data_IF_423423197722
#
_entry.id   IF_423423197722
#
_cell.length_a   1.000
_cell.length_b   1.000
_cell.length_c   1.000
_cell.angle_alpha   90.00
_cell.angle_beta   90.00
_cell.angle_gamma   90.00
#
_symmetry.space_group_name_H-M   'P 1'
#
loop_
_entity.id
_entity.type
_entity.pdbx_description
1 polymer ?
#
# COMPACT_ATOMS: atom_id res chain seq x y z
N UNK A 1 -11.44 19.54 8.04
CA UNK A 1 -9.95 19.44 9.12
C UNK A 1 -9.41 20.56 9.17
N UNK A 2 -9.22 20.95 9.76
CA UNK A 2 -8.00 22.08 9.97
C UNK A 2 -6.72 21.58 10.13
N UNK A 3 -5.71 22.04 9.20
CA UNK A 3 -4.31 21.40 9.59
C UNK A 3 -3.71 22.16 10.94
N UNK A 4 -3.54 21.90 12.34
CA UNK A 4 -3.13 22.53 13.21
C UNK A 4 -1.64 23.53 12.33
N UNK A 5 -1.51 24.48 11.98
CA UNK A 5 -0.84 25.09 11.98
C UNK A 5 -0.03 25.50 12.74
N UNK A 6 1.60 25.28 12.74
CA UNK A 6 2.28 25.45 13.94
C UNK A 6 2.65 26.44 14.86
N UNK A 7 2.78 26.76 15.70
CA UNK A 7 2.99 28.07 16.08
C UNK A 7 4.22 28.12 16.82
N UNK A 8 4.99 29.66 16.43
CA UNK A 8 6.69 29.55 16.91
C UNK A 8 6.47 30.88 17.42
N UNK A 9 6.82 30.84 18.60
CA UNK A 9 6.74 31.43 19.68
C UNK A 9 8.98 32.18 19.44
N UNK A 10 8.70 33.37 20.18
CA UNK A 10 10.13 33.90 19.80
C UNK A 10 10.73 35.08 20.50
N UNK A 11 11.70 34.88 21.45
CA UNK A 11 12.40 35.70 22.40
C UNK A 11 12.46 36.95 22.20
N UNK A 12 13.47 36.77 20.94
CA UNK A 12 13.65 38.00 20.14
C UNK A 12 13.79 37.74 18.64
N UNK A 13 12.80 38.57 18.42
CA UNK A 13 12.44 38.60 16.94
C UNK A 13 13.20 39.92 15.78
N UNK A 14 13.73 39.39 14.97
CA UNK A 14 14.62 40.25 13.68
C UNK A 14 13.51 40.15 12.89
N UNK A 15 13.30 41.27 11.43
CA UNK A 15 12.58 40.96 10.09
C UNK A 15 14.07 41.69 9.60
N UNK A 16 14.66 40.93 8.68
CA UNK A 16 15.58 41.40 7.41
C UNK A 16 15.07 42.34 6.10
N UNK A 17 16.25 42.90 5.68
CA UNK A 17 15.79 43.15 4.37
C UNK A 17 15.02 42.54 3.15
N UNK A 18 15.34 41.10 3.30
CA UNK A 18 14.56 40.00 2.48
C UNK A 18 13.68 39.55 2.75
N UNK A 19 12.98 40.02 3.83
CA UNK A 19 11.51 39.83 4.23
C UNK A 19 11.81 38.29 5.26
N UNK A 20 12.61 37.72 5.01
CA UNK A 20 12.73 36.52 6.36
C UNK A 20 12.75 37.15 7.75
N UNK A 21 12.63 36.56 8.64
CA UNK A 21 12.73 36.47 9.88
C UNK A 21 13.55 35.81 10.56
N UNK A 22 14.60 36.28 11.38
CA UNK A 22 15.74 35.37 12.22
C UNK A 22 14.83 35.48 14.02
N UNK A 23 15.17 34.73 14.71
CA UNK A 23 14.60 34.30 15.90
C UNK A 23 15.78 33.44 16.71
N UNK A 24 15.31 34.17 17.32
CA UNK A 24 16.52 33.68 19.16
C UNK A 24 15.93 32.86 20.00
N UNK A 25 16.32 32.12 20.52
CA UNK A 25 14.95 31.35 21.84
C UNK A 25 13.98 31.17 21.30
N UNK A 26 13.49 30.44 20.19
CA UNK A 26 12.37 30.29 19.86
C UNK A 26 11.58 28.85 20.61
N UNK A 27 10.13 28.81 20.29
CA UNK A 27 9.76 27.74 21.22
C UNK A 27 8.48 27.25 19.76
N UNK A 28 9.20 26.10 19.18
CA UNK A 28 7.77 25.73 17.91
C UNK A 28 6.95 24.80 18.73
N UNK A 29 5.62 24.82 18.63
CA UNK A 29 4.88 23.42 19.09
C UNK A 29 3.34 23.95 18.43
N UNK A 30 2.33 22.89 17.99
CA UNK A 30 1.11 22.87 17.88
C UNK A 30 0.32 22.90 19.28
N UNK A 31 0.17 23.55 20.08
CA UNK A 31 -0.66 23.41 21.47
C UNK A 31 -0.89 24.83 21.37
N UNK A 32 -1.86 25.34 21.43
CA UNK A 32 -3.10 26.56 21.11
C UNK A 32 -2.77 27.60 22.10
N UNK A 33 -2.17 26.86 23.47
CA UNK A 33 -1.92 27.66 24.89
C UNK A 33 -0.43 28.86 24.96
N UNK A 34 -1.18 29.85 25.89
CA UNK A 34 0.09 30.82 26.25
C UNK A 34 1.43 30.16 26.43
N UNK A 35 0.88 29.19 27.08
CA UNK A 35 2.37 28.21 27.88
C UNK A 35 2.22 26.92 27.41
N UNK A 36 2.74 26.55 26.40
CA UNK A 36 2.64 25.09 25.85
C UNK A 36 2.95 24.26 26.77
N UNK A 37 2.36 22.96 26.68
CA UNK A 37 2.92 21.77 27.57
C UNK A 37 3.95 21.29 27.00
N UNK A 38 4.22 21.11 25.81
CA UNK A 38 5.28 20.29 24.51
C UNK A 38 5.71 21.60 23.61
N UNK A 39 6.98 21.60 23.38
CA UNK A 39 7.48 22.30 22.71
C UNK A 39 8.81 22.05 21.80
N UNK A 40 9.14 22.20 20.69
CA UNK A 40 11.02 22.03 20.43
C UNK A 40 11.17 23.46 20.78
N UNK A 41 12.57 23.55 21.56
CA UNK A 41 13.44 24.51 21.79
C UNK A 41 14.06 24.60 20.57
N UNK A 42 14.13 25.63 20.60
CA UNK A 42 15.01 26.02 18.89
C UNK A 42 16.16 27.14 19.41
N UNK A 43 17.60 26.84 19.31
CA UNK A 43 18.25 28.43 19.65
C UNK A 43 17.95 29.21 19.06
N UNK A 44 18.30 28.98 17.27
CA UNK A 44 17.67 29.97 16.21
C UNK A 44 17.31 29.50 15.59
N UNK A 45 16.41 30.01 14.65
CA UNK A 45 14.83 29.51 13.93
C UNK A 45 15.52 31.39 12.74
N UNK A 46 15.52 31.00 11.43
CA UNK A 46 15.08 31.55 10.47
C UNK A 46 13.62 31.30 9.24
N UNK A 47 12.88 31.92 9.15
CA UNK A 47 11.51 32.22 8.49
C UNK A 47 11.69 32.63 7.32
N UNK A 48 11.53 32.01 6.74
CA UNK A 48 12.33 32.04 4.91
C UNK A 48 10.93 32.35 4.18
N UNK A 49 10.49 33.47 3.54
CA UNK A 49 9.10 33.49 2.80
C UNK A 49 9.32 33.14 1.26
N UNK A 50 10.51 33.39 0.74
CA UNK A 50 11.18 32.92 -1.07
C UNK A 50 12.23 32.37 -1.04
N UNK A 51 12.52 31.26 -1.99
CA UNK A 51 11.63 30.81 -2.92
C UNK A 51 10.50 29.89 -2.57
N UNK A 52 10.82 28.93 -1.35
CA UNK A 52 9.70 28.63 -0.65
C UNK A 52 9.30 28.85 0.78
N UNK A 53 8.38 28.97 1.24
CA UNK A 53 8.03 29.40 2.79
C UNK A 53 8.39 28.22 3.44
N UNK A 54 9.31 28.24 4.64
CA UNK A 54 10.24 27.29 4.96
C UNK A 54 10.64 28.21 6.56
N UNK A 55 10.70 27.23 7.71
CA UNK A 55 11.93 27.76 9.05
C UNK A 55 12.86 26.28 9.03
N UNK A 56 13.82 27.04 8.87
CA UNK A 56 15.54 26.68 9.39
C UNK A 56 15.56 27.08 10.26
N UNK A 57 15.80 26.04 11.11
CA UNK A 57 16.40 26.10 12.36
C UNK A 57 18.10 25.20 12.54
N UNK A 58 18.69 25.84 13.77
CA UNK A 58 19.49 25.12 14.23
C UNK A 58 19.62 24.40 15.47
N UNK A 59 20.23 23.73 16.69
CA UNK A 59 20.22 22.83 17.86
C UNK A 59 19.03 23.09 17.95
N UNK A 60 18.36 22.16 18.50
CA UNK A 60 16.76 22.28 18.52
C UNK A 60 16.62 20.57 19.94
N UNK A 61 16.27 20.74 20.85
CA UNK A 61 15.36 19.81 21.56
C UNK A 61 14.22 19.77 22.42
N UNK A 62 13.80 19.23 22.38
CA UNK A 62 12.11 18.60 22.80
C UNK A 62 12.03 18.90 23.87
N UNK A 63 11.34 19.97 24.44
CA UNK A 63 10.82 20.45 26.15
C UNK A 63 8.97 19.49 26.19
N UNK A 64 9.02 19.12 27.77
CA UNK A 64 7.82 18.89 27.91
C UNK A 64 7.35 19.08 29.26
N UNK A 65 6.58 19.69 29.58
CA UNK A 65 6.02 20.19 30.78
C UNK A 65 7.62 20.81 31.02
N UNK A 66 8.29 21.39 30.54
CA UNK A 66 9.35 22.37 30.91
C UNK A 66 10.31 21.95 31.70
N UNK A 67 10.89 20.41 31.07
CA UNK A 67 11.46 19.82 31.16
C UNK A 67 12.35 19.03 30.01
N UNK A 68 14.05 19.06 29.55
CA UNK A 68 13.94 18.52 28.65
C UNK A 68 13.97 17.96 28.43
N UNK A 69 13.79 16.79 27.44
CA UNK A 69 14.29 15.59 26.74
C UNK A 69 15.69 15.17 26.23
N UNK A 70 16.33 14.92 27.18
CA UNK A 70 17.40 14.56 26.75
C UNK A 70 17.86 12.78 26.89
N UNK A 71 18.34 12.24 25.36
CA UNK A 71 19.02 12.96 24.74
C UNK A 71 19.45 13.41 23.36
N UNK A 72 17.33 13.26 23.03
CA UNK A 72 16.93 13.87 21.59
C UNK A 72 17.40 15.64 21.25
N UNK A 73 17.92 15.36 20.90
CA UNK A 73 18.95 17.13 20.15
C UNK A 73 19.25 16.72 18.72
N UNK A 74 18.19 17.43 17.84
CA UNK A 74 18.67 17.80 16.51
C UNK A 74 19.75 18.61 16.16
N UNK A 75 20.45 18.38 15.36
CA UNK A 75 21.70 19.43 15.22
C UNK A 75 21.22 20.85 14.49
N UNK A 76 20.45 20.24 13.64
CA UNK A 76 19.70 21.57 12.71
C UNK A 76 18.74 20.57 12.00
N UNK A 77 17.50 21.66 11.71
CA UNK A 77 16.66 21.11 10.45
C UNK A 77 15.75 22.09 9.81
N UNK A 78 14.82 21.89 9.39
CA UNK A 78 13.53 22.80 8.46
C UNK A 78 12.37 22.00 8.79
N UNK A 79 11.14 23.16 8.61
CA UNK A 79 10.02 22.81 9.29
C UNK A 79 9.30 23.71 7.68
N UNK A 80 8.64 23.10 6.84
CA UNK A 80 8.01 23.65 5.74
C UNK A 80 6.94 24.01 6.25
N UNK A 81 6.21 25.76 6.21
CA UNK A 81 4.92 26.10 6.47
C UNK A 81 3.58 25.60 5.75
N UNK A 82 3.90 25.33 4.66
CA UNK A 82 2.63 24.02 3.95
C UNK A 82 3.37 23.37 2.82
N UNK A 83 3.56 22.05 3.55
CA UNK A 83 4.03 20.91 2.80
C UNK A 83 2.73 20.02 2.50
N UNK A 84 2.03 20.36 1.09
CA UNK A 84 0.89 19.10 0.52
C UNK A 84 1.64 18.11 0.61
N UNK A 85 3.11 17.60 0.59
CA UNK A 85 3.56 16.18 0.86
C UNK A 85 5.25 17.03 0.60
N UNK A 86 5.83 16.80 2.03
CA UNK A 86 7.53 16.68 2.06
C UNK A 86 8.08 15.14 2.60
N UNK A 87 9.12 14.67 1.74
CA UNK A 87 9.85 14.09 2.46
C UNK A 87 10.73 14.12 4.09
N UNK A 88 10.73 13.12 4.18
CA UNK A 88 11.26 13.00 5.87
C UNK A 88 11.57 11.93 6.74
N UNK A 89 12.07 12.16 7.92
CA UNK A 89 12.19 10.76 8.78
C UNK A 89 10.95 10.71 9.57
N UNK A 90 10.86 9.25 9.72
CA UNK A 90 9.54 8.54 10.77
C UNK A 90 10.09 8.28 11.57
N UNK A 91 9.84 8.63 13.13
CA UNK A 91 10.09 8.64 14.11
C UNK A 91 9.53 7.20 14.42
N UNK A 92 10.58 6.70 15.51
CA UNK A 92 10.30 5.20 15.93
C UNK A 92 8.71 5.69 16.85
N UNK A 93 8.01 4.38 16.74
CA UNK A 93 7.16 4.25 18.02
C UNK A 93 8.32 3.13 18.87
N UNK A 94 8.01 3.67 20.39
CA UNK A 94 8.57 2.60 21.50
C UNK A 94 7.66 1.58 22.24
N UNK A 95 8.16 0.73 23.11
CA UNK A 95 7.30 0.08 23.53
C UNK A 95 7.11 -1.54 23.88
N UNK A 96 7.31 -2.67 24.74
CA UNK A 96 7.31 -3.38 25.20
C UNK A 96 6.57 -4.54 24.77
N UNK A 97 6.87 -6.06 24.63
CA UNK A 97 5.82 -6.67 24.30
C UNK A 97 6.61 -8.11 24.78
N UNK A 98 5.79 -9.13 25.47
CA UNK A 98 6.30 -9.97 25.95
C UNK A 98 6.91 -11.29 25.23
N UNK A 99 6.50 -11.75 24.03
CA UNK A 99 7.41 -12.40 23.56
C UNK A 99 8.46 -11.80 22.43
N UNK A 100 8.83 -11.02 22.49
CA UNK A 100 9.98 -10.30 21.63
C UNK A 100 10.75 -9.12 22.50
N UNK A 101 10.30 -8.49 23.41
CA UNK A 101 11.28 -7.91 24.03
C UNK A 101 10.79 -6.58 24.07
N UNK A 102 11.42 -5.38 24.40
CA UNK A 102 11.34 -4.03 24.01
C UNK A 102 11.23 -3.58 22.36
N UNK A 103 10.80 -2.86 22.27
CA UNK A 103 10.80 -2.59 20.48
C UNK A 103 10.97 -0.96 20.00
N UNK A 104 12.01 -1.23 18.57
CA UNK A 104 11.95 0.13 18.33
C UNK A 104 11.07 -0.09 16.43
N UNK A 105 9.70 0.21 16.43
CA UNK A 105 8.89 0.23 15.16
C UNK A 105 8.66 1.53 14.29
N UNK A 106 8.45 1.33 13.36
CA UNK A 106 8.41 2.67 12.13
C UNK A 106 9.76 3.14 11.58
N UNK A 107 10.69 3.31 12.88
CA UNK A 107 11.90 3.85 12.01
C UNK A 107 12.19 3.82 10.79
N UNK A 108 11.99 4.60 9.62
CA UNK A 108 12.42 4.93 8.59
C UNK A 108 12.76 6.46 8.39
N UNK A 109 12.29 6.08 6.85
CA UNK A 109 12.61 7.71 5.94
C UNK A 109 10.71 7.58 4.28
N UNK A 110 10.41 8.63 4.83
CA UNK A 110 9.61 8.74 3.63
C UNK A 110 9.90 9.71 2.29
N UNK A 111 9.64 9.02 1.40
CA UNK A 111 9.92 10.16 0.49
C UNK A 111 8.74 10.48 -0.27
N UNK A 112 8.50 11.62 -0.83
CA UNK A 112 7.81 12.00 -1.92
C UNK A 112 8.73 11.84 -3.60
N UNK A 113 8.19 11.34 -4.13
CA UNK A 113 8.79 11.54 -5.75
C UNK A 113 7.44 11.80 -6.45
N UNK A 114 7.94 13.25 -6.78
CA UNK A 114 6.94 13.74 -7.84
C UNK A 114 5.62 14.16 -7.07
N UNK A 115 4.67 14.88 -7.84
CA UNK A 115 3.24 14.65 -7.81
C UNK A 115 2.49 13.67 -7.31
N UNK A 116 3.08 12.50 -7.74
CA UNK A 116 1.68 11.04 -7.92
C UNK A 116 2.27 10.28 -7.16
N UNK A 117 3.72 9.66 -6.61
CA UNK A 117 3.94 8.83 -6.06
C UNK A 117 4.97 8.89 -4.60
N UNK A 118 4.35 8.04 -3.68
CA UNK A 118 5.35 8.24 -2.27
C UNK A 118 5.70 6.71 -1.73
N UNK A 119 6.64 6.89 -1.21
CA UNK A 119 7.18 5.66 -0.55
C UNK A 119 8.12 5.83 0.94
N UNK A 120 7.25 4.91 1.46
CA UNK A 120 7.56 4.93 2.95
C UNK A 120 8.65 3.80 2.97
N UNK A 121 9.86 3.57 3.79
CA UNK A 121 10.55 2.67 4.08
C UNK A 121 10.93 2.75 5.21
N UNK A 122 10.59 1.85 5.70
CA UNK A 122 10.36 1.74 7.77
C UNK A 122 10.90 0.06 7.89
N UNK A 123 10.97 0.04 9.41
CA UNK A 123 12.65 -1.36 10.11
C UNK A 123 11.88 -1.27 11.43
N UNK A 124 11.98 -1.98 11.97
CA UNK A 124 11.36 -2.80 13.16
C UNK A 124 12.51 -3.34 13.81
N UNK A 125 13.12 -3.19 14.99
CA UNK A 125 13.61 -3.71 15.83
C UNK A 125 13.47 -4.20 17.39
N UNK A 126 13.82 -5.27 17.40
CA UNK A 126 13.28 -5.88 18.84
C UNK A 126 14.57 -6.26 19.80
N UNK A 127 14.52 -6.31 20.97
CA UNK A 127 15.63 -6.56 22.17
C UNK A 127 15.83 -8.37 21.98
N UNK A 128 15.26 -9.01 21.41
CA UNK A 128 15.47 -10.37 21.84
C UNK A 128 15.91 -10.78 20.05
N UNK A 129 15.72 -9.87 19.28
CA UNK A 129 16.19 -10.79 18.08
C UNK A 129 15.82 -10.57 16.86
N UNK A 130 14.21 -10.38 16.91
CA UNK A 130 12.94 -9.77 15.84
C UNK A 130 13.67 -8.97 15.33
N UNK A 131 13.44 -8.87 13.64
CA UNK A 131 13.41 -7.33 13.23
C UNK A 131 12.83 -7.57 12.16
N UNK A 132 12.02 -6.87 11.28
CA UNK A 132 11.05 -6.62 10.30
C UNK A 132 12.14 -4.83 9.47
N UNK A 133 11.41 -5.08 7.97
CA UNK A 133 11.88 -3.87 6.84
C UNK A 133 10.20 -4.16 6.67
N UNK A 134 9.48 -2.49 6.06
CA UNK A 134 8.08 -2.30 5.63
C UNK A 134 8.70 -1.58 4.83
N UNK A 135 8.08 -1.44 3.65
CA UNK A 135 7.95 -0.59 2.05
C UNK A 135 6.64 -0.82 1.72
N UNK A 136 6.17 0.56 2.03
CA UNK A 136 4.63 0.81 1.85
C UNK A 136 4.78 2.06 0.55
N UNK A 137 3.98 1.85 -0.50
CA UNK A 137 4.27 2.85 -1.20
C UNK A 137 2.35 3.16 -1.99
N UNK A 138 2.58 4.26 -2.12
CA UNK A 138 0.94 4.86 -2.54
C UNK A 138 1.26 5.77 -4.18
N UNK A 139 0.91 5.86 -4.49
CA UNK A 139 0.43 6.56 -6.43
C UNK A 139 -1.46 6.79 -6.53
N UNK A 140 -1.29 7.55 -6.72
CA UNK A 140 -2.43 8.28 -7.70
C UNK A 140 -2.39 9.47 -8.53
N UNK A 141 -2.56 9.07 -9.82
CA UNK A 141 -2.74 9.78 -10.77
C UNK A 141 -3.96 9.90 -11.00
N UNK A 142 -4.79 11.30 -11.33
CA UNK A 142 -5.88 11.85 -11.21
C UNK A 142 -6.62 11.46 -12.64
N UNK A 143 -7.65 10.79 -12.88
CA UNK A 143 -8.50 10.57 -13.99
C UNK A 143 -7.62 9.44 -14.50
N UNK A 144 -6.86 8.55 -14.20
CA UNK A 144 -6.23 7.40 -14.41
C UNK A 144 -5.81 6.33 -13.65
N UNK A 145 -5.25 6.54 -12.59
CA UNK A 145 -5.50 5.14 -11.57
C UNK A 145 -4.82 5.75 -10.15
N UNK A 146 -5.54 4.84 -9.12
CA UNK A 146 -5.02 5.14 -7.89
C UNK A 146 -4.13 3.33 -7.38
N UNK A 147 -3.65 3.44 -6.57
CA UNK A 147 -3.03 1.92 -5.75
C UNK A 147 -2.17 2.22 -4.93
N UNK A 148 -1.87 1.14 -3.84
CA UNK A 148 -0.91 1.18 -3.48
C UNK A 148 0.03 -0.38 -3.23
N UNK A 149 0.95 -0.53 -2.95
CA UNK A 149 1.73 -1.59 -2.84
C UNK A 149 2.49 -1.55 -1.25
N UNK A 150 2.61 -2.68 -0.60
CA UNK A 150 3.13 -2.89 0.53
C UNK A 150 3.63 -3.95 0.47
N UNK A 151 5.26 -3.96 1.21
CA UNK A 151 6.17 -5.41 0.80
C UNK A 151 6.41 -5.38 2.59
N UNK A 152 6.70 -6.31 3.31
CA UNK A 152 6.94 -6.76 4.54
C UNK A 152 7.43 -7.91 4.36
N UNK A 153 9.14 -7.99 5.26
CA UNK A 153 10.09 -8.95 5.07
C UNK A 153 10.12 -9.11 6.69
N UNK A 154 10.13 -10.05 7.93
CA UNK A 154 10.48 -10.47 8.96
C UNK A 154 11.37 -11.14 9.48
N UNK A 155 12.25 -11.48 10.16
CA UNK A 155 12.83 -12.14 10.62
C UNK A 155 12.11 -12.45 12.54
N UNK A 156 11.22 -13.25 12.68
CA UNK A 156 10.75 -13.51 13.86
C UNK A 156 11.25 -14.19 14.96
N UNK A 157 11.99 -14.01 16.09
CA UNK A 157 12.25 -14.94 17.09
C UNK A 157 11.46 -14.62 18.81
N UNK A 158 10.93 -15.80 18.78
CA UNK A 158 10.47 -16.06 20.26
C UNK A 158 11.52 -16.83 20.91
N UNK A 159 11.37 -16.46 22.45
CA UNK A 159 12.22 -17.99 23.36
C UNK A 159 13.76 -16.69 23.07
N UNK A 160 14.64 -17.25 24.34
CA UNK A 160 15.69 -16.73 24.48
C UNK A 160 16.73 -17.73 23.43
N UNK A 161 18.02 -17.57 22.88
CA UNK A 161 18.75 -18.07 22.14
C UNK A 161 19.89 -19.69 23.28
N UNK A 162 19.16 -21.05 22.81
CA UNK A 162 19.52 -21.68 23.45
C UNK A 162 18.55 -22.16 24.87
N UNK A 163 17.24 -21.89 24.59
CA UNK A 163 16.60 -22.79 25.54
C UNK A 163 15.70 -23.76 24.37
N UNK A 164 15.28 -24.51 24.80
CA UNK A 164 14.32 -25.42 24.60
C UNK A 164 12.95 -24.96 23.53
N UNK A 165 12.59 -23.59 23.91
CA UNK A 165 11.33 -22.66 23.57
C UNK A 165 11.83 -21.76 22.80
N UNK A 166 13.22 -22.07 22.09
CA UNK A 166 13.90 -20.53 21.05
C UNK A 166 13.32 -21.19 19.83
N UNK A 167 12.71 -20.44 18.84
CA UNK A 167 11.72 -20.36 17.69
C UNK A 167 12.35 -19.62 16.60
N UNK A 168 12.71 -19.48 15.75
CA UNK A 168 12.84 -18.63 14.61
C UNK A 168 12.31 -18.96 13.15
N UNK A 169 11.57 -17.72 12.65
CA UNK A 169 10.89 -17.79 11.46
C UNK A 169 10.97 -17.10 10.89
N UNK A 170 10.99 -17.10 9.41
CA UNK A 170 11.22 -15.68 8.44
C UNK A 170 9.90 -15.94 7.30
N UNK A 171 9.20 -14.60 7.65
CA UNK A 171 8.50 -14.17 7.13
C UNK A 171 7.94 -13.09 6.36
N UNK A 172 6.94 -13.53 5.11
CA UNK A 172 7.11 -11.99 4.60
C UNK A 172 5.56 -12.04 3.80
N UNK A 173 5.70 -10.54 3.75
CA UNK A 173 3.93 -10.28 2.69
C UNK A 173 4.06 -9.24 1.58
N UNK A 174 3.10 -9.74 0.50
CA UNK A 174 3.11 -8.69 -0.34
C UNK A 174 1.76 -8.16 0.03
N UNK A 175 1.16 -7.12 -0.32
CA UNK A 175 0.17 -6.56 -0.47
C UNK A 175 -0.06 -5.77 -2.09
N UNK A 176 -0.79 -5.50 -2.98
CA UNK A 176 -0.89 -4.57 -3.90
C UNK A 176 -2.25 -4.29 -4.27
N UNK A 177 -2.83 -3.80 -4.51
CA UNK A 177 -4.02 -2.98 -4.96
C UNK A 177 -3.74 -1.82 -5.97
N UNK A 178 -4.69 -2.15 -7.04
CA UNK A 178 -4.59 -0.87 -8.13
C UNK A 178 -6.32 -1.30 -8.92
N UNK A 179 -6.62 0.14 -8.75
CA UNK A 179 -7.78 0.50 -9.77
C UNK A 179 -7.85 1.57 -10.88
N UNK A 180 -7.75 1.39 -11.69
CA UNK A 180 -8.15 2.23 -13.32
C UNK A 180 -9.39 2.36 -12.94
N UNK A 181 -9.43 4.32 -13.43
CA UNK A 181 -10.27 4.85 -13.46
C UNK A 181 -11.34 4.75 -14.80
N UNK A 182 -12.40 4.71 -14.47
CA UNK A 182 -13.25 4.37 -15.93
C UNK A 182 -13.09 5.25 -16.86
N UNK A 183 -12.60 6.78 -16.62
CA UNK A 183 -12.63 7.38 -17.66
C UNK A 183 -11.14 7.57 -18.44
N UNK A 184 -9.83 6.83 -17.99
CA UNK A 184 -8.59 6.87 -18.47
C UNK A 184 -8.75 5.95 -19.62
N UNK A 185 -9.49 5.00 -19.86
CA UNK A 185 -9.77 4.20 -21.06
C UNK A 185 -11.26 3.61 -21.08
N UNK A 186 -11.79 4.18 -21.75
CA UNK A 186 -13.40 3.79 -22.07
C UNK A 186 -13.33 2.24 -22.21
N UNK A 187 -14.16 1.70 -21.98
CA UNK A 187 -14.34 0.18 -22.53
C UNK A 187 -13.26 -0.82 -22.27
N UNK A 188 -12.14 -0.43 -21.07
CA UNK A 188 -11.14 -1.22 -20.55
C UNK A 188 -11.27 -0.72 -18.88
N UNK A 189 -11.13 -2.14 -18.50
CA UNK A 189 -10.70 -2.01 -16.88
C UNK A 189 -9.58 -2.33 -16.55
N UNK A 190 -8.57 -2.17 -15.80
CA UNK A 190 -7.90 -3.10 -14.95
C UNK A 190 -7.98 -2.62 -13.26
N UNK A 191 -7.66 -3.81 -12.80
CA UNK A 191 -7.54 -4.11 -11.16
C UNK A 191 -6.89 -5.29 -10.84
N UNK A 192 -5.95 -4.46 -9.40
CA UNK A 192 -5.93 -5.78 -9.18
C UNK A 192 -6.08 -5.74 -7.51
N UNK A 193 -5.99 -6.82 -6.47
CA UNK A 193 -5.83 -6.71 -5.46
C UNK A 193 -5.01 -7.88 -4.83
N UNK A 194 -3.86 -7.84 -4.92
CA UNK A 194 -3.18 -8.88 -4.79
C UNK A 194 -2.95 -8.90 -2.99
N UNK A 195 -3.07 -10.00 -2.54
CA UNK A 195 -2.71 -10.39 -0.88
C UNK A 195 -1.77 -11.74 -0.89
N UNK A 196 -0.66 -11.68 -0.89
CA UNK A 196 0.74 -12.82 -0.56
C UNK A 196 1.38 -12.71 0.48
N UNK A 197 1.27 -14.01 1.30
CA UNK A 197 2.23 -14.02 2.61
C UNK A 197 2.72 -15.46 2.84
N UNK A 198 3.54 -15.63 3.75
CA UNK A 198 4.02 -16.74 3.73
C UNK A 198 3.02 -17.13 4.92
N UNK A 199 3.02 -18.67 5.10
CA UNK A 199 1.93 -18.85 6.22
C UNK A 199 1.78 -18.72 7.28
N UNK A 200 2.98 -18.35 8.10
CA UNK A 200 3.11 -18.00 9.65
C UNK A 200 2.88 -16.64 9.48
N UNK A 201 2.95 -15.70 8.53
CA UNK A 201 3.16 -14.40 9.15
C UNK A 201 1.67 -13.98 9.64
N UNK A 202 0.52 -14.21 9.52
CA UNK A 202 -0.21 -14.15 10.24
C UNK A 202 -0.40 -14.08 11.75
N UNK A 203 0.52 -15.53 12.18
CA UNK A 203 0.24 -15.50 13.75
C UNK A 203 1.63 -14.93 14.20
N UNK A 204 2.55 -13.74 13.28
CA UNK A 204 3.59 -13.23 14.23
C UNK A 204 3.35 -12.18 14.03
N UNK A 205 2.58 -11.32 12.73
CA UNK A 205 2.85 -9.65 12.37
C UNK A 205 1.39 -9.39 11.87
N UNK A 206 0.68 -10.30 12.76
CA UNK A 206 -0.95 -9.58 12.36
C UNK A 206 -1.03 -8.58 13.35
N UNK A 207 -1.44 -7.42 12.58
CA UNK A 207 -1.55 -6.10 13.41
C UNK A 207 -3.02 -5.80 14.23
N UNK A 208 -4.21 -7.02 14.25
CA UNK A 208 -5.80 -6.98 14.64
C UNK A 208 -6.02 -8.50 14.49
N UNK A 209 -6.36 -8.94 15.88
CA UNK A 209 -7.54 -10.29 16.39
C UNK A 209 -7.76 -11.15 14.76
N UNK A 210 -8.80 -10.24 14.32
CA UNK A 210 -9.20 -10.68 12.76
C UNK A 210 -8.44 -11.13 11.49
N UNK A 211 -7.01 -10.28 11.73
CA UNK A 211 -6.15 -10.72 10.46
C UNK A 211 -5.31 -12.19 10.98
N UNK A 212 -5.19 -12.10 12.74
CA UNK A 212 -4.78 -13.01 13.24
C UNK A 212 -5.13 -14.29 13.13
N UNK A 213 -7.12 -14.31 12.93
CA UNK A 213 -7.95 -15.90 12.79
C UNK A 213 -8.33 -15.83 11.34
N UNK A 214 -7.82 -14.79 10.41
CA UNK A 214 -8.26 -15.25 8.55
C UNK A 214 -6.95 -16.14 8.35
N UNK A 215 -7.90 -17.43 8.27
CA UNK A 215 -6.83 -18.46 7.57
C UNK A 215 -6.65 -18.59 5.54
N UNK A 216 -7.74 -17.64 5.32
CA UNK A 216 -7.97 -17.49 3.98
C UNK A 216 -7.51 -16.13 3.60
N UNK A 217 -6.21 -16.57 2.24
CA UNK A 217 -6.05 -15.25 1.97
C UNK A 217 -6.08 -15.44 0.28
N UNK A 218 -6.74 -14.34 -0.39
CA UNK A 218 -6.74 -14.48 -2.01
C UNK A 218 -6.46 -13.27 -2.59
N UNK A 219 -6.25 -13.28 -3.91
CA UNK A 219 -5.74 -12.75 -4.44
C UNK A 219 -6.44 -12.71 -6.22
N UNK A 220 -6.42 -10.95 -6.39
CA UNK A 220 -6.70 -11.40 -8.11
C UNK A 220 -6.49 -10.12 -8.99
N UNK A 221 -6.21 -10.72 -10.01
CA UNK A 221 -5.85 -9.14 -11.05
C UNK A 221 -6.26 -9.80 -12.27
N UNK A 222 -7.47 -8.78 -12.62
CA UNK A 222 -8.25 -8.40 -13.66
C UNK A 222 -8.14 -7.35 -14.97
N UNK A 223 -8.61 -7.76 -16.12
CA UNK A 223 -8.15 -6.73 -16.97
C UNK A 223 -9.52 -7.40 -17.89
N UNK A 224 -10.47 -6.63 -18.41
CA UNK A 224 -11.50 -6.28 -18.66
C UNK A 224 -11.14 -5.31 -19.99
N UNK A 225 -11.83 -6.26 -21.21
CA UNK A 225 -12.28 -5.03 -22.67
C UNK A 225 -13.00 -5.13 -22.98
N UNK A 226 -14.21 -4.01 -23.21
CA UNK A 226 -15.51 -4.11 -24.21
C UNK A 226 -15.68 -3.40 -25.41
N UNK A 227 -15.60 -3.95 -26.36
CA UNK A 227 -15.70 -3.49 -27.83
C UNK A 227 -16.97 -3.05 -28.10
N UNK A 228 -17.80 -1.96 -27.65
CA UNK A 228 -18.94 -1.41 -27.92
C UNK A 228 -20.15 -2.23 -27.88
N UNK A 229 -20.05 -3.13 -26.68
CA UNK A 229 -21.13 -3.37 -26.30
C UNK A 229 -21.10 -5.17 -27.27
N UNK A 230 -20.22 -5.41 -28.11
CA UNK A 230 -20.64 -6.09 -28.90
C UNK A 230 -19.20 -7.55 -28.46
N UNK A 231 -18.01 -7.30 -28.25
CA UNK A 231 -17.23 -8.02 -27.89
C UNK A 231 -16.93 -7.68 -26.15
N UNK A 232 -16.46 -8.97 -25.57
CA UNK A 232 -16.26 -8.63 -24.36
C UNK A 232 -14.50 -9.88 -24.36
N UNK A 233 -13.63 -9.40 -23.50
CA UNK A 233 -12.16 -10.34 -23.36
C UNK A 233 -11.90 -10.03 -21.80
N UNK A 234 -12.44 -10.90 -21.01
CA UNK A 234 -11.77 -10.93 -19.51
C UNK A 234 -10.68 -11.74 -19.27
N UNK A 235 -9.58 -11.07 -18.46
CA UNK A 235 -8.05 -11.95 -18.42
C UNK A 235 -8.28 -11.72 -16.77
N UNK A 236 -8.11 -12.79 -15.81
CA UNK A 236 -8.38 -12.69 -14.66
C UNK A 236 -6.93 -13.87 -14.31
N UNK A 237 -6.63 -13.22 -13.17
CA UNK A 237 -5.32 -13.94 -12.80
C UNK A 237 -5.49 -14.16 -11.17
N UNK A 238 -5.91 -15.07 -10.41
CA UNK A 238 -6.49 -15.87 -9.21
C UNK A 238 -5.47 -16.42 -8.01
N UNK A 239 -5.88 -16.22 -6.99
CA UNK A 239 -4.56 -16.94 -6.18
C UNK A 239 -5.42 -17.15 -4.84
N UNK A 240 -5.58 -18.49 -3.95
CA UNK A 240 -6.27 -18.46 -2.63
C UNK A 240 -4.98 -19.29 -1.80
N UNK A 241 -5.09 -18.66 -0.95
CA UNK A 241 -4.40 -19.80 -0.02
C UNK A 241 -4.84 -20.04 1.18
N UNK A 242 -4.50 -21.02 1.89
CA UNK A 242 -5.20 -21.35 3.55
C UNK A 242 -3.41 -21.45 3.97
N UNK A 243 -3.58 -20.19 4.94
CA UNK A 243 -2.36 -20.54 6.36
C UNK A 243 -2.25 -21.95 6.93
N UNK A 244 -3.72 -22.57 7.51
CA UNK A 244 -3.80 -23.32 8.48
C UNK A 244 -3.05 -24.93 7.90
N UNK A 245 -3.66 -25.34 6.66
CA UNK A 245 -2.71 -26.27 5.75
C UNK A 245 -1.65 -25.73 4.95
N UNK A 246 -1.25 -24.71 5.16
CA UNK A 246 -0.35 -24.22 3.83
C UNK A 246 -0.52 -24.65 2.21
N UNK A 247 -1.97 -24.52 2.22
CA UNK A 247 -1.82 -24.91 0.19
C UNK A 247 -2.37 -23.72 -0.08
N UNK A 248 -2.09 -24.06 -1.73
CA UNK A 248 -2.10 -23.01 -2.66
C UNK A 248 -2.94 -22.89 -3.99
N UNK A 249 -3.73 -22.25 -4.30
CA UNK A 249 -4.03 -22.68 -5.65
C UNK A 249 -3.92 -21.05 -6.41
N UNK A 250 -3.63 -21.44 -7.67
CA UNK A 250 -3.47 -20.78 -8.91
C UNK A 250 -4.15 -21.24 -9.59
N UNK A 251 -5.26 -19.90 -10.22
CA UNK A 251 -5.51 -20.13 -11.61
C UNK A 251 -5.05 -18.59 -12.56
N UNK A 252 -4.14 -19.33 -13.39
CA UNK A 252 -3.39 -18.66 -14.08
C UNK A 252 -2.83 -18.79 -15.91
N UNK A 253 -3.68 -18.28 -16.45
CA UNK A 253 -4.38 -17.59 -16.95
C UNK A 253 -6.38 -18.13 -16.89
N UNK A 254 -6.77 -17.38 -16.13
CA UNK A 254 -8.49 -17.57 -16.46
C UNK A 254 -8.75 -16.54 -17.50
N UNK A 255 -8.89 -16.42 -18.86
CA UNK A 255 -9.69 -16.11 -20.10
C UNK A 255 -10.88 -16.29 -20.51
N UNK A 256 -11.85 -15.53 -20.62
CA UNK A 256 -12.99 -15.00 -20.67
C UNK A 256 -13.07 -14.31 -21.97
N UNK A 257 -13.73 -14.90 -23.23
CA UNK A 257 -13.86 -14.29 -24.23
C UNK A 257 -15.49 -14.56 -24.59
N UNK A 258 -16.06 -13.32 -24.74
CA UNK A 258 -17.57 -13.28 -25.36
C UNK A 258 -17.86 -12.62 -26.76
N UNK A 259 -18.84 -13.03 -27.57
CA UNK A 259 -19.41 -12.15 -28.24
C UNK A 259 -21.20 -12.35 -27.84
N UNK A 260 -21.29 -10.76 -27.66
CA UNK A 260 -22.58 -10.88 -27.34
C UNK A 260 -23.88 -11.32 -28.73
N UNK A 261 -24.63 -12.15 -28.42
CA UNK A 261 -25.94 -12.41 -28.80
C UNK A 261 -26.38 -10.95 -30.28
N UNK A 262 -25.85 -11.32 -31.39
CA UNK A 262 -26.09 -10.42 -32.92
C UNK A 262 -27.14 -11.40 -33.47
N UNK A 263 -27.60 -10.87 -34.68
CA UNK A 263 -28.65 -10.98 -35.89
C UNK A 263 -28.02 -10.82 -36.60
N UNK A 264 -27.21 -11.67 -37.63
CA UNK A 264 -26.83 -11.54 -38.51
C UNK A 264 -27.68 -11.19 -39.79
N UNK A 265 -28.88 -11.90 -39.94
CA UNK A 265 -29.87 -11.60 -40.95
C UNK A 265 -30.51 -10.45 -40.70
N UNK A 266 -30.41 -9.76 -39.86
CA UNK A 266 -31.15 -8.59 -39.51
C UNK A 266 -31.02 -7.37 -40.54
N UNK A 267 -31.99 -6.85 -41.07
CA UNK A 267 -31.87 -5.64 -41.94
C UNK A 267 -31.90 -4.20 -40.89
N UNK A 268 -30.73 -3.54 -41.29
CA UNK A 268 -30.50 -2.16 -41.19
C UNK A 268 -32.13 -1.05 -41.33
N UNK A 269 -32.39 -0.74 -42.44
CA UNK A 269 -33.64 -0.61 -42.60
C UNK A 269 -34.81 -1.17 -42.39
N UNK A 270 -35.76 -0.94 -41.56
CA UNK A 270 -36.88 -1.79 -41.55
C UNK A 270 -38.01 -1.29 -42.43
N UNK A 271 -38.57 -2.43 -43.29
CA UNK A 271 -39.98 -1.87 -43.64
C UNK A 271 -40.84 -3.15 -43.57
N UNK A 272 -41.96 -2.77 -42.82
CA UNK A 272 -42.61 -4.14 -43.02
C UNK A 272 -42.81 -5.10 -41.24
N UNK A 273 -43.42 -6.50 -41.20
CA UNK A 273 -43.14 -7.15 -40.02
C UNK A 273 -41.66 -8.08 -40.51
N UNK A 274 -41.34 -8.57 -39.64
CA UNK A 274 -39.95 -8.93 -39.32
C UNK A 274 -40.41 -10.35 -39.54
N UNK A 275 -39.16 -10.89 -40.86
CA UNK A 275 -39.32 -12.69 -41.19
C UNK A 275 -38.31 -13.35 -40.23
N UNK A 276 -38.68 -14.75 -40.20
CA UNK A 276 -38.27 -15.45 -39.36
C UNK A 276 -36.88 -15.90 -39.70
N UNK A 277 -36.11 -15.25 -40.21
CA UNK A 277 -34.57 -15.36 -40.69
C UNK A 277 -34.04 -14.39 -39.98
N UNK A 278 -34.68 -13.16 -39.68
CA UNK A 278 -34.17 -11.91 -39.20
C UNK A 278 -34.23 -12.29 -37.72
N UNK A 279 -34.52 -12.98 -36.75
CA UNK A 279 -34.85 -13.24 -35.95
C UNK A 279 -33.77 -14.44 -35.51
N UNK A 280 -33.10 -15.02 -36.28
CA UNK A 280 -31.76 -15.63 -35.76
C UNK A 280 -30.62 -15.17 -35.34
N UNK A 281 -30.60 -15.83 -34.68
CA UNK A 281 -29.21 -15.10 -33.34
C UNK A 281 -28.33 -16.07 -33.00
N UNK A 282 -26.97 -15.31 -32.92
CA UNK A 282 -25.74 -16.00 -32.74
C UNK A 282 -25.17 -15.45 -31.61
N UNK A 283 -24.62 -16.08 -30.36
CA UNK A 283 -23.83 -15.75 -29.55
C UNK A 283 -22.40 -16.90 -29.41
N UNK A 284 -21.78 -16.46 -28.85
CA UNK A 284 -20.21 -17.22 -28.28
C UNK A 284 -19.74 -16.75 -27.50
N UNK A 285 -19.43 -17.84 -26.81
CA UNK A 285 -18.55 -17.50 -25.51
C UNK A 285 -17.71 -18.29 -24.95
N UNK A 286 -16.30 -18.36 -24.66
CA UNK A 286 -15.17 -19.46 -24.63
C UNK A 286 -14.36 -19.39 -23.31
N UNK A 287 -14.05 -19.80 -22.90
CA UNK A 287 -13.54 -19.78 -21.38
C UNK A 287 -12.31 -20.41 -21.60
N UNK A 288 -10.80 -20.11 -21.60
CA UNK A 288 -9.75 -21.01 -21.32
C UNK A 288 -9.32 -21.04 -19.56
N UNK A 289 -8.91 -21.97 -19.09
CA UNK A 289 -8.64 -21.78 -17.18
C UNK A 289 -7.44 -22.99 -17.49
N UNK A 290 -6.26 -22.04 -16.77
CA UNK A 290 -5.42 -22.92 -16.31
C UNK A 290 -5.24 -22.51 -14.61
N UNK A 291 -5.27 -23.90 -14.01
CA UNK A 291 -5.19 -23.78 -12.27
C UNK A 291 -4.27 -24.96 -11.95
N UNK A 292 -3.36 -24.74 -10.93
CA UNK A 292 -2.87 -25.82 -10.06
C UNK A 292 -2.92 -25.27 -8.87
N UNK A 293 -2.81 -26.88 -8.14
CA UNK A 293 -2.95 -26.79 -6.39
C UNK A 293 -1.63 -27.30 -5.83
N UNK A 294 -1.07 -27.10 -4.83
CA UNK A 294 -0.20 -27.50 -4.69
C UNK A 294 -0.06 -27.31 -3.01
N UNK A 295 0.63 -27.69 -1.93
CA UNK A 295 1.02 -27.24 -0.41
C UNK A 295 2.47 -26.52 -0.43
N UNK A 296 2.67 -25.67 0.43
CA UNK A 296 3.99 -24.60 0.62
C UNK A 296 5.39 -25.70 0.33
N UNK A 297 5.39 -26.96 0.75
CA UNK A 297 6.24 -27.91 0.70
C UNK A 297 6.79 -27.84 -0.68
N UNK A 298 5.67 -27.99 -1.63
CA UNK A 298 6.17 -28.55 -2.80
C UNK A 298 6.52 -27.39 -4.01
N UNK A 299 6.87 -26.21 -3.35
CA UNK A 299 6.86 -25.16 -3.86
C UNK A 299 8.71 -25.11 -4.26
N UNK A 300 9.35 -25.62 -3.63
CA UNK A 300 10.99 -26.06 -4.13
C UNK A 300 10.97 -27.26 -5.08
N UNK A 301 10.07 -27.99 -5.19
CA UNK A 301 9.76 -28.94 -5.76
C UNK A 301 10.33 -29.06 -7.56
N UNK A 302 11.04 -29.88 -8.28
CA UNK A 302 11.46 -30.02 -9.62
C UNK A 302 10.24 -30.70 -10.18
N UNK A 303 9.33 -29.51 -10.75
CA UNK A 303 7.86 -30.42 -11.88
C UNK A 303 7.37 -29.81 -11.47
N UNK A 304 6.85 -28.91 -10.67
CA UNK A 304 5.52 -28.28 -9.89
C UNK A 304 4.92 -27.30 -10.93
N UNK A 305 5.71 -27.01 -11.85
CA UNK A 305 4.95 -26.59 -13.52
C UNK A 305 4.30 -27.59 -14.20
N UNK A 306 4.32 -29.17 -13.88
CA UNK A 306 3.59 -30.12 -15.17
C UNK A 306 2.42 -30.20 -13.94
N UNK A 307 2.46 -29.81 -13.11
CA UNK A 307 0.76 -30.16 -12.14
C UNK A 307 -0.23 -29.13 -13.18
N UNK A 308 -0.08 -28.00 -13.76
CA UNK A 308 -0.63 -27.16 -14.06
C UNK A 308 -2.17 -28.35 -15.54
N UNK A 309 -3.16 -27.42 -14.75
CA UNK A 309 -4.42 -28.48 -15.56
C UNK A 309 -4.94 -27.33 -15.99
N UNK A 310 -4.80 -27.75 -17.78
CA UNK A 310 -5.73 -26.99 -18.81
C UNK A 310 -6.94 -27.22 -18.87
N UNK A 311 -7.73 -26.30 -19.37
CA UNK A 311 -9.08 -26.68 -19.77
C UNK A 311 -9.88 -25.30 -20.61
N UNK A 312 -10.39 -25.43 -21.74
CA UNK A 312 -11.23 -25.16 -22.55
C UNK A 312 -12.06 -25.51 -22.68
N UNK A 313 -13.62 -24.48 -22.65
CA UNK A 313 -14.91 -24.46 -23.16
C UNK A 313 -15.49 -23.72 -23.78
N UNK A 314 -15.90 -24.07 -24.89
CA UNK A 314 -17.02 -23.33 -26.05
C UNK A 314 -18.35 -23.37 -26.00
N UNK A 315 -18.72 -22.47 -25.57
CA UNK A 315 -20.38 -22.54 -26.07
C UNK A 315 -20.91 -21.44 -27.19
N UNK A 316 -22.11 -22.10 -27.77
CA UNK A 316 -22.43 -21.48 -28.98
C UNK A 316 -23.79 -21.31 -28.86
N UNK A 317 -24.24 -20.34 -28.74
CA UNK A 317 -26.12 -20.20 -28.59
C UNK A 317 -26.83 -19.13 -30.14
N UNK A 318 -27.64 -20.64 -30.27
CA UNK A 318 -27.81 -20.36 -31.46
C UNK A 318 -29.75 -20.49 -31.11
N UNK A 319 -30.21 -18.97 -31.36
CA UNK A 319 -31.54 -19.11 -31.13
C UNK A 319 -32.78 -18.02 -31.78
#
# INVERSE_FOLDING_TARGET
TQEQDGILHGKNIKMMPDRSINITKGKYTVCDCEHPHYYLHLTAAKVMTKPSQKTVFGPAWAVIEDVPMFPIVLPFGFIPDKPDRASGILFPTFGEEASRGFYLRDLGMYFVIGNYFDIALTGDIYTLGSWAVDVNSRYKVNYKCTGNFSLTYSNDQTGERGSSDFFQTRNFSVRWSHSQDSKARPGTSFSASVNFSSPSNSRYNSTSVTEALQNQISSSVSYSKNWNGKLNLSINALHSQNSKDSSFSFTLPNVTFSVNRFYPFKRKARVGKEKFYEKFSLGYNTTLQNRINFKASEFKQPGLIDKFQNGMAHNFQIG
#
